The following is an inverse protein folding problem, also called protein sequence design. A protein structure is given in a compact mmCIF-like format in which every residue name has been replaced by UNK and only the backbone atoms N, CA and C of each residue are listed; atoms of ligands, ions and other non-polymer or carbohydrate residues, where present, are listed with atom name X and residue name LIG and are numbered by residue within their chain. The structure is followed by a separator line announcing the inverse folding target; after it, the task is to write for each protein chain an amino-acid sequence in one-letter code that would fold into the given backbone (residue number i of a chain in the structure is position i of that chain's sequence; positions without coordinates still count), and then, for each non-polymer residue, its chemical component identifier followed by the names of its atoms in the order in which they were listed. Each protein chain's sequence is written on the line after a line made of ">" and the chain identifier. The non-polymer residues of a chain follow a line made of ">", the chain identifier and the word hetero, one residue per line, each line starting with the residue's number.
data_IF_798321589689
#
_entry.id   IF_798321589689
#
_cell.length_a   1.000
_cell.length_b   1.000
_cell.length_c   1.000
_cell.angle_alpha   90.00
_cell.angle_beta   90.00
_cell.angle_gamma   90.00
#
_symmetry.space_group_name_H-M   'P 1'
#
loop_
_entity.id
_entity.type
_entity.pdbx_description
1 polymer ?
#
# COMPACT_ATOMS: atom_id res chain seq x y z
N UNK A 1 -10.88 -26.92 -61.37
CA UNK A 1 -11.34 -26.40 -60.16
C UNK A 1 -11.11 -26.40 -58.82
N UNK A 2 -10.43 -25.35 -58.36
CA UNK A 2 -9.56 -25.11 -57.81
C UNK A 2 -10.65 -25.88 -56.00
N UNK A 3 -9.58 -26.48 -54.86
CA UNK A 3 -9.56 -26.70 -53.54
C UNK A 3 -10.34 -25.31 -52.42
N UNK A 4 -11.07 -25.44 -52.77
CA UNK A 4 -11.82 -24.41 -51.48
C UNK A 4 -11.08 -24.90 -49.88
N UNK A 5 -9.96 -24.15 -49.87
CA UNK A 5 -9.18 -24.21 -48.08
C UNK A 5 -10.51 -23.73 -47.41
N UNK A 6 -11.27 -24.65 -46.75
CA UNK A 6 -12.36 -24.72 -45.53
C UNK A 6 -11.11 -24.41 -44.48
N UNK A 7 -10.50 -23.30 -44.31
CA UNK A 7 -10.19 -23.11 -43.10
C UNK A 7 -11.07 -23.51 -41.81
N UNK A 8 -10.46 -24.55 -41.08
CA UNK A 8 -11.15 -25.08 -39.74
C UNK A 8 -11.43 -24.48 -38.56
N UNK A 9 -10.59 -22.80 -38.85
CA UNK A 9 -10.32 -22.10 -37.67
C UNK A 9 -11.39 -21.01 -38.53
N UNK A 10 -12.34 -20.68 -37.75
CA UNK A 10 -13.57 -19.60 -37.51
C UNK A 10 -13.03 -18.07 -37.23
N UNK A 11 -12.62 -17.66 -38.21
CA UNK A 11 -12.48 -16.09 -37.95
C UNK A 11 -13.13 -15.65 -36.39
N UNK A 12 -13.97 -16.19 -35.89
CA UNK A 12 -14.27 -15.62 -34.75
C UNK A 12 -13.26 -16.19 -34.04
N UNK A 13 -12.08 -16.83 -33.99
CA UNK A 13 -11.30 -17.29 -33.04
C UNK A 13 -9.85 -15.96 -32.66
N UNK A 14 -9.77 -15.09 -33.63
CA UNK A 14 -9.17 -14.05 -33.97
C UNK A 14 -9.55 -13.02 -33.06
N UNK A 15 -10.29 -12.87 -32.84
CA UNK A 15 -11.24 -11.86 -32.28
C UNK A 15 -11.40 -11.90 -30.65
N UNK A 16 -11.50 -13.25 -29.76
CA UNK A 16 -11.41 -13.09 -28.78
C UNK A 16 -9.08 -12.55 -28.56
N UNK A 17 -9.30 -11.71 -28.83
CA UNK A 17 -8.03 -11.12 -28.52
C UNK A 17 -8.02 -11.49 -27.33
N UNK A 18 -7.30 -11.72 -26.25
CA UNK A 18 -6.97 -12.06 -25.42
C UNK A 18 -6.53 -10.68 -24.71
N UNK A 19 -7.65 -10.28 -23.75
CA UNK A 19 -7.40 -9.21 -23.25
C UNK A 19 -6.17 -8.40 -22.13
N UNK A 20 -5.37 -7.87 -22.66
CA UNK A 20 -4.35 -8.19 -21.74
C UNK A 20 -4.44 -7.72 -20.57
N UNK A 21 -4.35 -8.38 -19.23
CA UNK A 21 -3.97 -7.97 -18.07
C UNK A 21 -3.52 -6.56 -17.94
N UNK A 22 -3.40 -6.44 -18.64
CA UNK A 22 -2.74 -4.81 -18.35
C UNK A 22 -3.69 -3.85 -18.34
N UNK A 23 -5.00 -3.73 -18.97
CA UNK A 23 -5.96 -2.83 -18.78
C UNK A 23 -7.10 -3.34 -17.66
N UNK A 24 -6.78 -3.65 -17.03
CA UNK A 24 -7.52 -3.86 -15.21
C UNK A 24 -7.27 -3.76 -14.19
N UNK A 25 -6.14 -2.45 -14.28
CA UNK A 25 -5.54 -2.05 -13.15
C UNK A 25 -6.43 -1.06 -13.18
N UNK A 26 -7.02 -0.58 -12.65
CA UNK A 26 -8.04 0.59 -12.47
C UNK A 26 -7.02 2.27 -11.97
N UNK A 27 -7.32 2.97 -13.08
CA UNK A 27 -6.25 3.87 -12.94
C UNK A 27 -5.94 4.65 -11.30
N UNK A 28 -7.04 4.67 -10.42
CA UNK A 28 -6.92 4.97 -9.39
C UNK A 28 -6.30 4.19 -8.03
N UNK A 29 -6.16 3.10 -8.50
CA UNK A 29 -5.54 2.24 -7.81
C UNK A 29 -3.91 2.44 -8.52
N UNK A 30 -3.42 2.58 -9.21
CA UNK A 30 -2.34 3.31 -9.37
C UNK A 30 -1.96 4.57 -9.05
N UNK A 31 -2.54 5.65 -8.66
CA UNK A 31 -2.47 6.64 -7.90
C UNK A 31 -2.32 6.60 -7.27
N UNK A 32 -3.22 5.99 -6.03
CA UNK A 32 -2.88 5.41 -4.51
C UNK A 32 -1.59 4.46 -4.61
N UNK A 33 -1.77 3.66 -5.38
CA UNK A 33 -0.16 2.98 -5.42
C UNK A 33 1.28 4.08 -5.21
N UNK A 34 1.41 4.54 -6.06
CA UNK A 34 2.19 6.07 -6.30
C UNK A 34 2.23 6.95 -5.12
N UNK A 35 1.01 7.27 -4.67
CA UNK A 35 0.99 8.01 -3.64
C UNK A 35 0.99 7.65 -2.18
N UNK A 36 1.27 6.37 -2.03
CA UNK A 36 1.79 5.49 -0.65
C UNK A 36 3.12 5.38 -0.79
N UNK A 37 3.63 5.05 -2.14
CA UNK A 37 5.36 4.95 -2.52
C UNK A 37 6.25 5.64 -1.88
N UNK A 38 5.45 7.11 -2.56
CA UNK A 38 5.83 8.73 -2.31
C UNK A 38 6.14 8.71 -1.08
N UNK A 39 5.42 8.72 -0.49
CA UNK A 39 4.49 8.67 0.83
C UNK A 39 5.93 8.06 2.10
N UNK A 40 6.19 7.04 1.28
CA UNK A 40 7.16 6.11 2.24
C UNK A 40 8.48 6.59 2.60
N UNK A 41 8.63 7.06 1.10
CA UNK A 41 10.30 7.51 0.62
C UNK A 41 10.15 8.85 1.52
N UNK A 42 9.32 9.78 1.61
CA UNK A 42 9.13 11.41 2.40
C UNK A 42 9.04 10.41 3.68
N UNK A 43 8.29 9.81 3.93
CA UNK A 43 8.19 9.45 5.61
C UNK A 43 9.71 8.80 6.52
N UNK A 44 10.08 7.86 5.16
CA UNK A 44 11.61 7.30 6.17
C UNK A 44 12.50 8.33 6.06
N UNK A 45 12.55 9.69 4.77
CA UNK A 45 13.87 10.97 4.82
C UNK A 45 13.08 11.46 6.05
N UNK A 46 12.27 12.10 6.29
CA UNK A 46 11.78 12.93 7.43
C UNK A 46 12.18 11.89 8.93
N UNK A 47 12.03 10.39 9.25
CA UNK A 47 12.74 9.80 10.23
C UNK A 47 14.06 10.28 10.76
N UNK A 48 15.12 9.77 8.89
CA UNK A 48 16.24 9.84 8.91
C UNK A 48 16.40 11.13 9.32
N UNK A 49 15.98 12.38 8.74
CA UNK A 49 16.27 13.80 8.93
C UNK A 49 16.20 14.15 10.29
N UNK A 50 15.22 13.47 11.58
CA UNK A 50 15.12 13.92 13.09
C UNK A 50 15.47 13.23 13.61
N UNK A 51 16.48 12.15 13.33
CA UNK A 51 17.35 11.60 13.89
C UNK A 51 18.60 12.19 14.03
N UNK A 52 19.14 12.70 12.62
CA UNK A 52 20.10 13.42 12.41
C UNK A 52 19.93 15.17 13.28
N UNK A 53 19.10 15.73 13.27
CA UNK A 53 18.76 16.97 13.71
C UNK A 53 18.35 16.66 15.55
N UNK A 54 18.21 16.04 16.29
CA UNK A 54 17.75 15.88 17.18
C UNK A 54 18.61 14.39 17.92
N UNK A 55 20.33 14.43 17.88
CA UNK A 55 20.82 13.15 18.32
C UNK A 55 20.91 13.16 19.83
N UNK A 56 20.08 14.15 20.76
CA UNK A 56 20.17 14.26 22.11
C UNK A 56 19.19 12.86 22.91
N UNK A 57 17.77 12.94 21.77
CA UNK A 57 17.43 11.75 21.82
C UNK A 57 17.68 10.34 22.72
N UNK A 58 18.86 10.17 21.78
CA UNK A 58 19.85 8.84 22.16
C UNK A 58 21.10 8.84 22.69
N UNK A 59 21.61 10.27 23.46
CA UNK A 59 22.16 10.16 24.56
C UNK A 59 21.57 9.96 25.62
N UNK A 60 20.26 10.22 25.98
CA UNK A 60 19.56 10.07 27.42
C UNK A 60 18.82 9.10 27.61
N UNK A 61 19.07 7.61 26.81
CA UNK A 61 18.35 6.83 26.79
C UNK A 61 19.64 5.96 26.80
N UNK A 62 20.03 5.46 27.72
CA UNK A 62 20.88 4.00 27.99
C UNK A 62 20.46 3.23 26.46
N UNK A 63 21.22 2.56 25.63
CA UNK A 63 20.68 1.70 24.74
C UNK A 63 19.94 0.23 24.97
N UNK A 64 18.92 0.51 25.19
CA UNK A 64 17.14 0.45 25.53
C UNK A 64 16.62 -0.24 24.64
N UNK A 65 15.67 -1.69 24.59
CA UNK A 65 15.39 -2.32 23.94
C UNK A 65 14.69 -1.16 22.97
N UNK A 66 14.17 -0.68 23.82
CA UNK A 66 12.86 0.30 23.35
C UNK A 66 13.43 1.44 22.26
N UNK A 67 14.68 2.05 22.33
CA UNK A 67 14.85 2.72 21.74
C UNK A 67 15.64 1.94 20.32
N UNK A 68 15.85 0.70 20.19
CA UNK A 68 16.05 -0.31 19.37
C UNK A 68 14.87 -0.15 18.48
N UNK A 69 13.65 -0.56 19.22
CA UNK A 69 12.36 -0.74 18.61
C UNK A 69 11.72 0.48 17.72
N UNK A 70 12.04 1.40 18.10
CA UNK A 70 11.49 3.20 18.00
C UNK A 70 12.25 2.99 16.55
N UNK A 71 13.99 3.05 16.28
CA UNK A 71 14.31 3.07 15.39
C UNK A 71 13.96 2.12 14.46
N UNK A 72 13.56 0.93 14.91
CA UNK A 72 13.59 -0.50 13.84
C UNK A 72 11.67 -0.18 12.86
N UNK A 73 11.20 0.30 13.72
CA UNK A 73 9.65 0.67 13.49
C UNK A 73 9.79 2.07 12.58
N UNK A 74 10.61 3.11 12.85
CA UNK A 74 10.89 4.07 11.98
C UNK A 74 11.28 3.98 10.47
N UNK A 75 11.83 2.98 10.47
CA UNK A 75 12.16 2.01 8.89
C UNK A 75 11.61 1.15 8.07
N UNK A 76 11.19 -0.05 9.43
CA UNK A 76 10.75 -1.15 8.98
C UNK A 76 9.20 -0.40 8.19
N UNK A 77 8.68 0.43 9.01
CA UNK A 77 7.17 0.70 8.94
C UNK A 77 7.21 1.21 7.26
N UNK A 78 7.67 2.31 7.23
CA UNK A 78 7.47 2.76 5.48
C UNK A 78 7.74 1.76 4.26
N UNK A 79 9.47 1.42 5.06
CA UNK A 79 9.33 -0.47 3.95
C UNK A 79 8.30 -0.98 3.92
N UNK A 80 7.48 -1.72 4.83
CA UNK A 80 6.27 -2.55 4.70
C UNK A 80 5.42 -1.91 4.05
N UNK A 81 5.28 -0.43 3.96
CA UNK A 81 4.23 -0.29 3.54
C UNK A 81 4.52 0.68 1.89
N UNK A 82 5.89 0.55 1.43
CA UNK A 82 5.99 0.37 -0.01
C UNK A 82 6.22 -0.62 -0.50
N UNK A 83 6.43 -1.80 -0.12
CA UNK A 83 6.68 -2.71 -0.66
C UNK A 83 5.63 -3.44 -1.46
N UNK A 84 4.55 -3.27 -0.68
CA UNK A 84 3.18 -4.00 -1.43
C UNK A 84 2.76 -2.81 -2.98
N UNK A 85 2.90 -1.92 -2.39
CA UNK A 85 2.32 -0.89 -3.10
C UNK A 85 3.41 -0.74 -4.67
N UNK A 86 4.56 -1.39 -4.43
CA UNK A 86 5.66 -1.40 -5.61
C UNK A 86 5.13 -2.77 -6.09
N UNK A 87 5.07 -3.88 -5.55
CA UNK A 87 4.64 -5.32 -6.07
C UNK A 87 3.07 -5.10 -6.75
N UNK A 88 2.25 -4.19 -6.60
CA UNK A 88 1.12 -3.75 -7.22
C UNK A 88 1.26 -3.09 -8.56
N UNK A 89 2.18 -2.45 -8.59
CA UNK A 89 2.41 -1.80 -10.08
C UNK A 89 3.23 -2.70 -11.02
N UNK A 90 3.67 -4.03 -10.03
CA UNK A 90 4.49 -4.81 -11.19
C UNK A 90 3.41 -5.81 -11.20
N UNK A 91 2.06 -5.92 -10.86
CA UNK A 91 0.82 -6.46 -11.02
C UNK A 91 1.09 -7.93 -10.75
N UNK A 92 1.85 -7.72 -9.42
CA UNK A 92 1.85 -9.43 -8.72
C UNK A 92 0.83 -9.53 -7.93
N UNK A 93 -0.07 -10.79 -8.20
CA UNK A 93 -1.12 -11.39 -7.40
C UNK A 93 -0.89 -11.24 -6.30
N UNK A 94 -0.41 -11.93 -5.24
CA UNK A 94 0.09 -11.77 -3.72
C UNK A 94 0.03 -10.52 -3.01
N UNK A 95 0.20 -9.16 -4.00
CA UNK A 95 0.29 -8.09 -3.44
C UNK A 95 -0.31 -7.31 -3.33
N UNK A 96 -1.74 -7.27 -3.84
CA UNK A 96 -3.03 -6.99 -3.03
C UNK A 96 -3.33 -7.41 -1.77
N UNK A 97 -2.88 -9.06 -1.68
CA UNK A 97 -3.09 -9.35 0.05
C UNK A 97 -2.46 -8.56 0.67
N UNK A 98 -0.87 -8.76 0.62
CA UNK A 98 -0.06 -7.69 1.15
C UNK A 98 -0.69 -6.85 1.78
N UNK A 99 -1.08 -5.87 0.56
CA UNK A 99 -1.18 -4.19 0.85
C UNK A 99 -2.25 -4.15 1.77
N UNK A 100 -3.45 -5.08 1.92
CA UNK A 100 -4.68 -5.08 2.33
C UNK A 100 -4.46 -4.84 4.00
N UNK A 101 -2.87 -6.33 3.95
CA UNK A 101 -2.82 -6.09 5.75
C UNK A 101 -2.11 -4.99 5.89
N UNK A 102 -1.07 -4.66 5.40
CA UNK A 102 -0.45 -3.34 5.88
C UNK A 102 -1.24 -1.93 5.74
N UNK A 103 -2.00 -1.64 5.01
CA UNK A 103 -2.90 -1.05 5.18
C UNK A 103 -4.19 -1.17 6.95
N UNK A 104 -4.58 -2.34 6.77
CA UNK A 104 -5.10 -2.52 7.98
C UNK A 104 -4.72 -2.76 9.54
N UNK A 105 -3.01 -3.03 9.53
CA UNK A 105 -2.30 -2.47 10.37
C UNK A 105 -1.82 -0.98 10.55
N UNK A 106 -1.76 -0.31 9.19
CA UNK A 106 -2.00 1.09 9.34
C UNK A 106 -2.44 1.42 10.30
N UNK A 107 -4.22 1.43 9.92
CA UNK A 107 -4.90 2.01 10.06
C UNK A 107 -5.35 1.61 11.69
N UNK A 108 -4.78 0.66 12.45
CA UNK A 108 -4.86 0.05 13.57
C UNK A 108 -3.78 0.58 14.33
N UNK A 109 -3.06 1.09 14.17
CA UNK A 109 -2.14 1.95 14.57
C UNK A 109 -2.17 3.55 14.37
N UNK A 110 -2.57 3.61 13.25
CA UNK A 110 -3.38 4.93 13.83
C UNK A 110 -4.42 5.79 14.84
N UNK A 111 -5.04 4.56 14.94
CA UNK A 111 -6.42 4.38 15.75
C UNK A 111 -5.85 4.44 17.41
N UNK A 112 -5.06 3.73 17.35
CA UNK A 112 -4.47 3.30 19.07
C UNK A 112 -3.31 4.82 19.53
N UNK A 113 -2.32 4.86 18.46
CA UNK A 113 -1.95 6.23 18.87
C UNK A 113 -2.65 7.22 18.36
N UNK A 114 -3.51 7.91 18.32
CA UNK A 114 -4.68 9.14 18.58
C UNK A 114 -4.89 8.54 19.70
N UNK A 115 -5.37 7.23 20.48
CA UNK A 115 -6.28 6.95 21.35
C UNK A 115 -5.31 7.26 22.79
N UNK A 116 -4.16 6.68 22.67
CA UNK A 116 -2.68 6.95 23.40
C UNK A 116 -2.73 8.67 23.52
N UNK A 117 -2.77 9.51 22.42
CA UNK A 117 -2.29 11.06 22.39
C UNK A 117 -3.79 11.76 23.22
N UNK A 118 -4.92 11.25 23.10
CA UNK A 118 -5.91 11.84 23.53
C UNK A 118 -6.14 11.44 25.14
N UNK A 119 -5.99 10.34 25.53
CA UNK A 119 -6.77 9.79 26.94
C UNK A 119 -5.52 9.91 27.55
N UNK A 120 -3.61 10.28 27.38
CA UNK A 120 -2.73 10.59 28.44
C UNK A 120 -2.18 11.87 28.00
N UNK A 121 -3.17 12.45 27.31
CA UNK A 121 -2.44 14.51 26.77
C UNK A 121 -0.85 14.28 26.42
N UNK A 122 -0.27 12.74 26.10
CA UNK A 122 0.80 12.68 25.68
C UNK A 122 1.18 13.64 24.08
N UNK A 123 0.55 13.55 23.48
CA UNK A 123 0.91 14.28 22.28
C UNK A 123 -0.46 15.23 21.64
N UNK A 124 0.06 16.65 21.31
CA UNK A 124 -0.76 17.82 20.86
C UNK A 124 -1.59 17.42 19.54
N UNK A 125 -3.00 17.95 19.72
CA UNK A 125 -3.71 17.89 18.86
C UNK A 125 -3.46 17.70 17.23
N UNK A 126 -2.40 18.08 17.10
CA UNK A 126 -1.52 18.42 15.63
C UNK A 126 -1.21 16.70 15.41
N UNK A 127 -1.05 15.86 16.11
CA UNK A 127 -0.99 14.72 16.10
C UNK A 127 -2.16 13.82 15.61
N UNK A 128 -3.31 13.84 16.57
CA UNK A 128 -4.11 13.45 15.90
C UNK A 128 -5.13 14.03 14.73
N UNK A 129 -5.03 15.24 13.99
CA UNK A 129 -5.32 15.83 13.28
C UNK A 129 -4.80 15.09 12.08
N UNK A 130 -3.63 15.10 12.64
CA UNK A 130 -2.42 14.04 11.12
C UNK A 130 -2.75 12.57 11.12
N UNK A 131 -3.26 11.79 12.05
CA UNK A 131 -4.03 10.49 12.20
C UNK A 131 -4.90 10.43 11.09
N UNK A 132 -6.18 11.55 11.66
CA UNK A 132 -7.25 11.49 10.90
C UNK A 132 -7.14 11.45 9.50
N UNK A 133 -6.25 12.87 9.34
CA UNK A 133 -6.05 12.63 7.97
C UNK A 133 -5.71 11.41 7.07
N UNK A 134 -4.68 10.74 7.58
CA UNK A 134 -3.92 9.26 6.58
C UNK A 134 -5.50 8.58 7.49
N UNK A 135 -5.52 8.35 7.99
CA UNK A 135 -7.07 7.37 8.11
C UNK A 135 -8.25 7.74 6.72
N UNK A 136 -8.62 9.08 6.56
CA UNK A 136 -8.81 9.40 5.83
C UNK A 136 -8.72 9.13 4.25
N UNK A 137 -7.53 8.80 3.94
CA UNK A 137 -6.65 8.85 2.47
C UNK A 137 -6.35 6.95 2.69
N UNK A 138 -6.43 6.16 4.20
CA UNK A 138 -6.74 4.81 4.02
C UNK A 138 -7.53 3.55 3.91
N UNK A 139 -9.13 4.47 4.22
CA UNK A 139 -10.45 4.07 3.99
C UNK A 139 -10.25 3.80 2.19
N UNK A 140 -10.49 5.01 1.96
CA UNK A 140 -10.88 4.85 -0.01
C UNK A 140 -10.05 3.27 -0.60
N UNK A 141 -8.59 3.84 0.13
CA UNK A 141 -7.42 2.57 -0.25
C UNK A 141 -7.95 1.43 0.08
N UNK A 142 -8.21 1.11 1.03
CA UNK A 142 -8.86 -0.34 1.80
C UNK A 142 -10.08 -0.33 1.12
N UNK A 143 -10.87 0.00 0.18
CA UNK A 143 -12.14 -0.22 -0.38
C UNK A 143 -11.58 -0.79 -1.82
N UNK A 144 -11.01 0.15 -2.28
CA UNK A 144 -10.43 -0.24 -3.76
C UNK A 144 -9.79 -1.55 -3.75
N UNK A 145 -8.96 -2.08 -2.44
CA UNK A 145 -7.99 -3.13 -2.81
C UNK A 145 -8.98 -4.47 -2.42
N UNK A 146 -9.94 -4.09 -1.59
CA UNK A 146 -10.86 -5.41 -1.05
C UNK A 146 -12.18 -5.77 -2.31
N UNK A 147 -12.26 -4.61 -3.21
CA UNK A 147 -13.05 -4.44 -4.56
C UNK A 147 -11.93 -5.36 -5.47
N UNK A 148 -10.94 -5.06 -5.63
CA UNK A 148 -9.92 -5.87 -7.00
C UNK A 148 -9.51 -7.02 -6.32
N UNK A 149 -9.08 -7.55 -5.09
CA UNK A 149 -9.12 -8.75 -4.59
C UNK A 149 -10.24 -9.61 -4.62
N UNK A 150 -11.59 -9.04 -4.90
CA UNK A 150 -12.95 -9.54 -4.79
C UNK A 150 -13.23 -10.15 -6.33
N UNK A 151 -12.67 -9.11 -7.32
CA UNK A 151 -12.70 -9.09 -8.65
C UNK A 151 -11.53 -10.50 -9.54
N UNK A 152 -10.47 -10.64 -8.33
CA UNK A 152 -9.34 -11.42 -8.60
C UNK A 152 -9.67 -12.64 -8.14
N UNK A 153 -10.54 -13.16 -6.97
CA UNK A 153 -10.99 -14.07 -6.65
C UNK A 153 -11.89 -14.72 -7.10
N UNK A 154 -12.98 -14.26 -8.09
CA UNK A 154 -13.75 -14.54 -8.63
C UNK A 154 -13.45 -15.13 -10.01
N UNK A 155 -12.74 -15.26 -10.56
CA UNK A 155 -12.27 -15.23 -11.64
C UNK A 155 -12.65 -14.09 -12.70
N UNK A 156 -13.30 -13.30 -12.33
CA UNK A 156 -13.33 -12.01 -13.12
C UNK A 156 -12.77 -11.44 -13.48
N UNK A 157 -11.27 -11.85 -13.34
CA UNK A 157 -10.04 -11.34 -14.63
C UNK A 157 -10.77 -12.46 -16.21
N UNK A 158 -11.88 -12.05 -16.80
CA UNK A 158 -12.54 -12.53 -18.37
C UNK A 158 -13.02 -11.30 -18.82
N UNK A 159 -12.48 -10.88 -19.98
CA UNK A 159 -11.73 -11.57 -20.97
C UNK A 159 -10.55 -10.95 -20.41
#
# INVERSE_FOLDING_TARGET
>A
MTNDTSSIFDKDFSDKSAVRRRDIMPLALRIYAWFFMVSSIFSLLSNCFQYIRYPDIFKLNEFNLTVIFSIATAILFPLIRFLPNLLILLEKKYAVLLALVTVAISMLEWCYTSYISIAHGIMGYAVVATNIFWLLVDIPYLIILLRIRKDWEKGRGRP
#
